data_IF_366098633582
#
_entry.id   IF_366098633582
#
_cell.length_a   1.000
_cell.length_b   1.000
_cell.length_c   1.000
_cell.angle_alpha   90.00
_cell.angle_beta   90.00
_cell.angle_gamma   90.00
#
_symmetry.space_group_name_H-M   'P 1'
#
loop_
_entity.id
_entity.type
_entity.pdbx_description
1 polymer ?
#
# COMPACT_ATOMS: atom_id res chain seq x y z
N UNK A 1 -7.88 -27.74 -28.71
CA UNK A 1 -8.70 -26.55 -28.86
C UNK A 1 -8.59 -25.71 -27.31
N UNK A 2 -6.98 -24.63 -27.53
CA UNK A 2 -6.75 -23.55 -26.47
C UNK A 2 -7.95 -22.74 -25.77
N UNK A 3 -8.29 -23.19 -25.04
CA UNK A 3 -9.46 -21.86 -24.28
C UNK A 3 -8.47 -20.29 -24.62
N UNK A 4 -9.01 -19.60 -24.88
CA UNK A 4 -8.49 -18.16 -24.40
C UNK A 4 -8.36 -18.08 -23.17
N UNK A 5 -6.88 -18.15 -22.65
CA UNK A 5 -6.85 -17.53 -21.61
C UNK A 5 -7.02 -16.21 -21.49
N UNK A 6 -8.50 -15.94 -20.71
CA UNK A 6 -8.96 -14.49 -20.76
C UNK A 6 -7.72 -14.47 -19.62
N UNK A 7 -6.96 -12.61 -20.40
CA UNK A 7 -5.73 -11.94 -19.62
C UNK A 7 -6.57 -11.48 -18.60
N UNK A 8 -6.14 -12.17 -17.64
CA UNK A 8 -6.90 -12.09 -15.86
C UNK A 8 -6.19 -10.92 -15.68
N UNK A 9 -6.70 -10.06 -15.27
CA UNK A 9 -6.04 -9.19 -14.47
C UNK A 9 -6.26 -8.64 -12.82
N UNK A 10 -4.97 -8.11 -11.90
CA UNK A 10 -4.67 -8.39 -10.17
C UNK A 10 -4.24 -7.01 -10.45
N UNK A 11 -5.15 -6.77 -8.84
CA UNK A 11 -4.43 -5.26 -8.44
C UNK A 11 -3.58 -5.65 -6.82
N UNK A 12 -2.82 -5.10 -6.67
CA UNK A 12 -1.91 -5.41 -5.48
C UNK A 12 -1.97 -4.24 -4.98
N UNK A 13 -2.65 -4.02 -3.74
CA UNK A 13 -3.03 -2.30 -3.29
C UNK A 13 -2.55 -2.31 -1.55
N UNK A 14 -1.91 -1.17 -1.37
CA UNK A 14 -0.99 -1.25 -0.11
C UNK A 14 -1.31 0.19 0.69
N UNK A 15 -1.19 -0.09 1.83
CA UNK A 15 -1.54 1.19 2.84
C UNK A 15 -0.62 1.99 3.55
N UNK A 16 -0.28 3.05 2.16
CA UNK A 16 0.80 4.12 2.39
C UNK A 16 1.08 4.30 4.20
N UNK A 17 2.48 3.44 4.12
CA UNK A 17 2.68 4.02 6.03
C UNK A 17 1.75 3.43 7.05
N UNK A 18 1.07 2.82 7.03
CA UNK A 18 -0.25 2.12 7.31
C UNK A 18 -0.83 2.84 8.99
N UNK A 19 0.21 2.11 9.55
CA UNK A 19 0.30 2.75 11.50
C UNK A 19 0.48 4.00 11.46
N UNK A 20 1.36 4.88 10.92
CA UNK A 20 1.50 5.68 11.02
C UNK A 20 0.29 6.87 10.30
N UNK A 21 -0.16 6.45 9.24
CA UNK A 21 -1.35 7.42 8.54
C UNK A 21 -2.27 6.86 9.44
N UNK A 22 -2.76 5.75 9.74
CA UNK A 22 -3.77 5.70 11.25
C UNK A 22 -3.68 6.76 12.19
N UNK A 23 -2.70 6.67 12.92
CA UNK A 23 -2.51 7.83 13.80
C UNK A 23 -2.48 9.02 13.31
N UNK A 24 -1.97 9.66 12.25
CA UNK A 24 -2.56 11.18 11.48
C UNK A 24 -3.63 10.92 11.43
N UNK A 25 -4.81 9.96 10.51
CA UNK A 25 -6.02 10.25 10.83
C UNK A 25 -6.54 10.55 11.89
N UNK A 26 -6.11 9.49 13.00
CA UNK A 26 -7.37 9.78 14.17
C UNK A 26 -6.93 11.07 14.75
N UNK A 27 -5.78 11.95 14.55
CA UNK A 27 -5.35 13.38 15.02
C UNK A 27 -5.84 13.94 14.23
N UNK A 28 -6.10 14.28 13.22
CA UNK A 28 -6.81 14.77 12.16
C UNK A 28 -5.55 15.60 11.08
N UNK A 29 -4.68 14.81 11.30
CA UNK A 29 -3.61 15.64 10.48
C UNK A 29 -3.24 14.95 9.21
N UNK A 30 -2.26 15.56 8.53
CA UNK A 30 -2.04 15.53 6.82
C UNK A 30 -0.43 14.21 7.19
N UNK A 31 -0.46 12.91 6.74
CA UNK A 31 0.57 12.33 7.47
C UNK A 31 1.73 12.71 6.16
N UNK A 32 1.69 13.82 5.10
CA UNK A 32 2.51 13.92 4.06
C UNK A 32 3.24 15.87 4.60
N UNK A 33 2.55 16.04 5.91
CA UNK A 33 2.64 17.38 5.93
C UNK A 33 3.52 16.90 7.58
N UNK A 34 2.99 15.89 8.65
CA UNK A 34 3.25 15.73 9.64
C UNK A 34 4.64 14.94 10.07
N UNK A 35 5.50 15.15 10.35
CA UNK A 35 6.81 13.76 10.59
C UNK A 35 6.38 12.98 12.10
N UNK A 36 5.75 12.05 12.18
CA UNK A 36 5.68 11.28 13.62
C UNK A 36 6.26 9.34 12.95
N UNK A 37 5.97 9.33 14.22
CA UNK A 37 6.96 7.60 14.42
C UNK A 37 5.68 7.22 14.80
N UNK A 38 5.90 5.75 14.54
CA UNK A 38 5.16 4.53 15.68
C UNK A 38 5.91 3.77 16.34
N UNK A 39 6.49 3.57 17.84
CA UNK A 39 7.06 2.84 17.91
C UNK A 39 7.00 2.49 19.79
N UNK A 40 7.35 1.32 20.01
CA UNK A 40 7.81 0.73 21.33
C UNK A 40 8.53 1.18 22.27
N UNK A 41 8.40 2.39 22.62
CA UNK A 41 9.48 2.97 23.41
C UNK A 41 9.33 2.50 24.25
N UNK A 42 8.62 1.44 25.47
CA UNK A 42 9.25 0.58 26.32
C UNK A 42 10.02 -0.37 26.53
N UNK A 43 10.27 -0.41 25.05
CA UNK A 43 11.58 -1.30 24.74
C UNK A 43 13.16 -0.75 25.10
N UNK A 44 12.96 0.53 25.52
CA UNK A 44 14.30 1.52 25.01
C UNK A 44 14.63 2.37 23.93
N UNK A 45 15.70 3.06 23.90
CA UNK A 45 15.84 3.49 22.72
C UNK A 45 16.35 2.48 21.27
N UNK A 46 16.85 1.83 21.99
CA UNK A 46 17.44 0.50 20.36
C UNK A 46 16.01 0.08 19.93
N UNK A 47 14.64 0.18 20.27
CA UNK A 47 13.25 -0.12 19.85
C UNK A 47 13.13 0.56 18.38
N UNK A 48 13.05 -0.77 17.67
CA UNK A 48 12.30 -0.45 15.99
C UNK A 48 11.47 0.12 15.46
N UNK A 49 11.53 1.34 15.12
CA UNK A 49 10.13 1.99 14.80
C UNK A 49 9.32 0.99 13.93
N UNK A 50 8.03 1.32 14.16
CA UNK A 50 7.34 -0.19 13.47
C UNK A 50 6.43 0.72 11.89
N UNK A 51 6.51 1.89 12.03
CA UNK A 51 5.93 2.66 10.97
C UNK A 51 6.29 4.42 11.20
N UNK A 52 6.75 4.65 10.34
CA UNK A 52 6.98 6.24 10.09
C UNK A 52 5.87 7.11 8.55
N UNK A 53 6.01 8.41 9.20
CA UNK A 53 4.92 9.20 8.34
C UNK A 53 5.73 9.40 6.78
N UNK A 54 5.06 9.11 4.96
CA UNK A 54 5.63 10.05 4.47
C UNK A 54 6.60 11.33 4.71
N UNK A 55 5.89 12.25 5.50
CA UNK A 55 6.75 13.41 5.94
C UNK A 55 8.14 13.30 6.31
N UNK A 56 8.63 12.19 7.40
CA UNK A 56 9.27 12.13 8.02
C UNK A 56 10.50 11.28 7.12
N UNK A 57 10.00 10.34 6.25
CA UNK A 57 10.36 9.81 5.10
C UNK A 57 11.55 10.55 4.38
N UNK A 58 10.54 11.59 3.76
CA UNK A 58 11.27 13.00 2.78
C UNK A 58 12.43 13.31 3.86
N UNK A 59 12.38 13.68 5.36
CA UNK A 59 13.12 14.05 5.54
C UNK A 59 14.64 13.44 6.00
N UNK A 60 15.00 12.01 5.63
CA UNK A 60 15.67 10.98 5.15
C UNK A 60 16.00 9.82 6.10
N UNK A 61 14.79 9.49 7.16
CA UNK A 61 14.45 8.96 8.24
C UNK A 61 14.08 7.25 7.29
N UNK A 62 14.63 6.42 7.43
CA UNK A 62 14.75 5.25 7.02
C UNK A 62 13.33 4.46 7.70
N UNK A 63 12.56 3.30 6.72
CA UNK A 63 11.90 2.32 7.31
C UNK A 63 13.05 1.37 8.46
N UNK A 64 12.06 1.18 9.71
CA UNK A 64 12.75 0.10 10.45
C UNK A 64 14.03 0.65 11.07
N UNK A 65 14.38 2.43 11.11
CA UNK A 65 14.96 2.67 12.36
C UNK A 65 14.90 2.87 13.48
N UNK A 66 16.02 2.51 14.19
CA UNK A 66 15.81 2.49 15.75
C UNK A 66 15.92 3.60 16.34
N UNK A 67 14.86 3.76 17.71
CA UNK A 67 14.46 5.34 18.43
C UNK A 67 16.04 6.22 18.65
N UNK A 68 17.20 5.40 18.74
CA UNK A 68 18.16 6.48 18.86
C UNK A 68 18.70 7.41 17.79
N UNK A 69 17.97 6.67 15.98
CA UNK A 69 18.49 7.08 14.98
C UNK A 69 17.21 8.10 14.45
N UNK A 70 16.10 8.54 15.49
CA UNK A 70 14.90 9.50 15.00
C UNK A 70 15.30 10.45 15.70
N UNK A 71 15.77 11.94 14.95
CA UNK A 71 15.42 13.30 15.16
C UNK A 71 15.17 13.60 16.62
N UNK A 72 16.10 13.85 17.80
CA UNK A 72 15.16 13.91 18.99
C UNK A 72 14.11 14.88 19.87
N UNK A 73 13.51 16.23 18.36
CA UNK A 73 12.78 16.77 18.15
C UNK A 73 11.61 16.60 17.41
N UNK A 74 11.52 14.68 17.02
CA UNK A 74 10.55 14.30 16.68
C UNK A 74 10.03 13.11 17.78
N UNK A 75 8.38 13.35 18.12
CA UNK A 75 8.03 12.49 19.24
C UNK A 75 7.10 11.60 18.54
N UNK A 76 7.48 9.97 19.05
CA UNK A 76 7.03 8.57 18.82
C UNK A 76 5.83 8.11 19.83
N UNK A 77 4.68 7.82 19.35
CA UNK A 77 3.58 7.36 19.31
C UNK A 77 4.06 6.14 20.23
N UNK A 78 3.04 5.24 20.98
CA UNK A 78 3.14 3.77 21.78
C UNK A 78 1.85 3.58 20.51
N UNK A 79 2.05 2.18 19.56
CA UNK A 79 1.06 1.29 18.48
C UNK A 79 -0.20 1.27 19.65
N UNK A 80 -0.92 1.71 18.95
CA UNK A 80 -2.61 0.89 18.98
C UNK A 80 -2.95 0.26 17.84
N UNK A 81 -2.63 -1.44 18.17
CA UNK A 81 -2.63 -2.47 17.19
C UNK A 81 -4.24 -2.50 17.32
N UNK A 82 -4.72 -2.48 17.89
CA UNK A 82 -6.80 -3.30 17.61
C UNK A 82 -6.84 -2.01 16.96
N UNK A 83 -6.14 -0.51 16.97
CA UNK A 83 -7.21 0.50 16.21
C UNK A 83 -6.77 -0.06 14.76
N UNK A 84 -5.31 -0.37 14.52
CA UNK A 84 -4.80 -0.55 13.38
C UNK A 84 -6.11 -1.81 12.35
N UNK A 85 -6.12 -2.84 13.20
CA UNK A 85 -6.98 -3.75 13.03
C UNK A 85 -8.08 -3.46 12.34
N UNK A 86 -9.01 -2.65 13.33
CA UNK A 86 -10.26 -2.39 13.30
C UNK A 86 -10.19 -1.25 11.93
N UNK A 87 -9.33 -0.25 11.05
CA UNK A 87 -9.06 0.18 10.50
C UNK A 87 -8.92 -0.08 9.19
N UNK A 88 -8.04 -1.58 9.22
CA UNK A 88 -7.72 -2.36 8.24
C UNK A 88 -9.00 -3.23 7.95
N UNK A 89 -9.81 -3.26 9.18
CA UNK A 89 -11.33 -4.39 8.41
C UNK A 89 -12.42 -3.24 7.75
N UNK A 90 -12.57 -1.82 8.53
CA UNK A 90 -13.06 -0.59 7.69
C UNK A 90 -12.42 -0.40 6.45
N UNK A 91 -11.30 -0.81 5.66
CA UNK A 91 -10.40 -0.76 4.54
C UNK A 91 -11.37 -1.55 3.47
N UNK A 92 -10.98 -3.21 4.43
CA UNK A 92 -11.74 -4.26 3.25
C UNK A 92 -13.53 -4.22 3.63
N UNK A 93 -13.97 -3.76 4.62
CA UNK A 93 -15.43 -3.33 4.27
C UNK A 93 -15.37 -2.46 3.31
N UNK A 94 -15.22 -1.48 2.80
CA UNK A 94 -14.89 -0.18 1.94
C UNK A 94 -14.41 -1.09 0.56
N UNK A 95 -14.18 -1.88 -0.06
CA UNK A 95 -13.44 -2.59 -1.53
C UNK A 95 -14.28 -3.60 -1.48
N UNK A 96 -15.54 -4.45 -0.20
CA UNK A 96 -16.40 -4.58 -0.56
C UNK A 96 -17.77 -4.24 -1.15
N UNK A 97 -17.47 -3.08 -1.25
CA UNK A 97 -18.60 -2.43 -2.02
C UNK A 97 -18.66 -2.07 -3.29
N UNK A 98 -17.30 -2.91 -3.93
CA UNK A 98 -16.93 -2.34 -5.21
C UNK A 98 -16.91 -3.54 -5.71
N UNK A 99 -16.17 -5.11 -4.84
CA UNK A 99 -15.71 -6.05 -5.68
C UNK A 99 -16.18 -6.92 -4.60
N UNK A 100 -16.49 -8.95 -5.20
CA UNK A 100 -16.90 -9.78 -4.05
C UNK A 100 -16.05 -9.92 -3.01
N UNK A 101 -16.10 -10.56 -2.41
CA UNK A 101 -15.48 -11.34 -1.04
C UNK A 101 -14.37 -12.16 -1.57
N UNK A 102 -14.94 -13.22 -2.79
CA UNK A 102 -14.18 -14.18 -3.48
C UNK A 102 -12.75 -13.77 -3.90
N UNK A 103 -13.19 -12.34 -4.84
CA UNK A 103 -11.83 -11.89 -5.65
C UNK A 103 -11.27 -11.22 -4.59
N UNK A 104 -11.29 -11.29 -3.60
CA UNK A 104 -10.02 -10.22 -2.57
C UNK A 104 -9.61 -11.23 -1.61
N UNK A 105 -8.19 -11.49 -2.09
CA UNK A 105 -7.47 -12.01 -0.67
C UNK A 105 -6.42 -11.12 0.20
N UNK A 106 -7.08 -10.83 1.40
CA UNK A 106 -6.13 -10.02 2.23
C UNK A 106 -5.00 -10.84 2.60
N UNK A 107 -3.89 -9.88 2.25
CA UNK A 107 -2.12 -10.66 2.57
C UNK A 107 -1.65 -10.36 3.90
N UNK A 108 -2.16 -8.92 4.30
CA UNK A 108 -1.74 -8.72 5.38
C UNK A 108 -2.71 -7.53 6.02
N UNK A 109 -2.31 -7.33 7.11
CA UNK A 109 -3.31 -6.19 7.62
C UNK A 109 -3.29 -4.57 6.97
N UNK A 110 -2.61 -4.48 6.03
CA UNK A 110 -2.33 -3.43 4.93
C UNK A 110 -2.35 -3.95 3.57
N UNK A 111 -2.15 -5.17 3.63
CA UNK A 111 -2.35 -5.03 1.86
C UNK A 111 -3.53 -6.50 1.55
N UNK A 112 -3.72 -6.03 0.24
CA UNK A 112 -4.87 -6.76 -0.60
C UNK A 112 -4.53 -6.91 -1.81
N UNK A 113 -4.84 -8.56 -2.29
CA UNK A 113 -4.79 -8.74 -3.92
C UNK A 113 -6.37 -8.79 -4.57
N UNK A 114 -6.56 -8.29 -5.16
CA UNK A 114 -7.92 -8.37 -5.77
C UNK A 114 -7.76 -8.76 -7.37
N UNK A 115 -8.68 -9.89 -7.86
CA UNK A 115 -9.04 -10.08 -9.03
C UNK A 115 -9.93 -9.22 -9.42
N UNK A 116 -9.43 -8.48 -10.81
CA UNK A 116 -10.10 -7.09 -11.51
C UNK A 116 -11.19 -7.25 -12.84
N UNK A 117 -10.50 -8.88 -12.87
CA UNK A 117 -10.87 -8.76 -14.33
C UNK A 117 -12.13 -9.43 -14.61
N UNK A 118 -13.14 -9.51 -13.91
CA UNK A 118 -14.80 -9.35 -14.06
C UNK A 118 -15.53 -7.94 -14.06
N UNK A 119 -14.89 -7.09 -13.05
CA UNK A 119 -15.19 -5.55 -12.62
C UNK A 119 -14.87 -4.65 -14.06
N UNK A 120 -13.95 -5.03 -14.45
CA UNK A 120 -13.79 -3.76 -15.48
C UNK A 120 -15.01 -3.77 -16.69
N UNK A 121 -15.44 -4.67 -17.58
CA UNK A 121 -16.46 -4.73 -18.32
C UNK A 121 -17.75 -4.30 -17.64
N UNK A 122 -18.06 -4.45 -15.94
CA UNK A 122 -19.10 -4.35 -15.08
C UNK A 122 -18.91 -2.66 -15.01
N UNK A 123 -18.30 -2.15 -14.64
CA UNK A 123 -18.11 -0.53 -14.36
C UNK A 123 -17.73 -0.08 -15.54
N UNK A 124 -17.30 -0.62 -16.65
CA UNK A 124 -16.68 0.08 -18.35
C UNK A 124 -15.88 0.75 -17.85
N UNK A 125 -14.71 0.34 -17.19
CA UNK A 125 -13.93 0.90 -16.76
C UNK A 125 -12.63 0.39 -16.98
N UNK A 126 -11.14 1.45 -17.44
CA UNK A 126 -9.66 0.86 -17.85
C UNK A 126 -9.01 0.67 -16.24
N UNK A 127 -8.28 -0.63 -16.12
CA UNK A 127 -7.64 -1.12 -14.97
C UNK A 127 -7.09 0.22 -14.04
N UNK A 128 -6.47 1.46 -14.93
CA UNK A 128 -5.95 2.53 -14.43
C UNK A 128 -7.37 3.24 -13.56
N UNK A 129 -8.59 3.07 -14.29
CA UNK A 129 -9.88 4.28 -13.97
C UNK A 129 -10.17 3.50 -12.88
N UNK A 130 -10.43 1.93 -12.56
CA UNK A 130 -10.80 1.37 -11.81
C UNK A 130 -9.86 1.02 -10.38
N UNK A 131 -8.46 1.21 -10.60
CA UNK A 131 -7.84 1.57 -9.24
C UNK A 131 -7.83 2.66 -8.61
N UNK A 132 -8.24 3.79 -9.52
CA UNK A 132 -7.98 5.20 -8.67
C UNK A 132 -9.61 5.38 -8.39
N UNK A 133 -10.33 4.63 -8.92
CA UNK A 133 -12.02 4.72 -7.89
C UNK A 133 -11.55 4.17 -6.37
N UNK A 134 -10.90 2.91 -6.66
CA UNK A 134 -11.00 1.97 -5.43
C UNK A 134 -10.28 3.10 -4.10
N UNK A 135 -9.32 3.58 -4.81
CA UNK A 135 -8.32 4.30 -3.73
C UNK A 135 -9.11 5.90 -3.44
N UNK A 136 -9.71 6.46 -4.07
CA UNK A 136 -10.64 7.39 -3.62
C UNK A 136 -11.58 6.96 -2.78
N UNK A 137 -12.18 5.96 -3.02
CA UNK A 137 -12.97 4.84 -2.35
C UNK A 137 -12.47 4.81 -0.49
N UNK A 138 -11.65 4.60 -0.73
CA UNK A 138 -10.24 4.38 0.77
C UNK A 138 -10.59 5.40 1.26
N UNK A 139 -10.01 6.00 0.68
CA UNK A 139 -9.16 7.14 1.29
C UNK A 139 -10.47 8.65 1.80
N UNK A 140 -11.35 8.33 1.01
CA UNK A 140 -12.59 9.29 1.19
C UNK A 140 -13.35 8.41 3.05
N UNK A 141 -13.38 7.17 2.65
CA UNK A 141 -13.75 6.33 3.61
C UNK A 141 -12.21 6.65 5.02
N UNK A 142 -11.60 6.58 4.92
CA UNK A 142 -10.38 6.57 6.20
C UNK A 142 -9.29 7.66 6.12
N UNK A 143 -9.19 8.01 5.35
CA UNK A 143 -8.26 9.11 4.88
C UNK A 143 -6.93 8.59 5.36
N UNK A 144 -6.95 7.12 4.52
CA UNK A 144 -5.53 6.54 4.52
C UNK A 144 -5.25 6.27 2.71
N UNK A 145 -4.19 6.85 2.44
CA UNK A 145 -3.62 7.05 1.47
C UNK A 145 -3.05 5.28 0.63
N UNK A 146 -3.42 4.97 -0.41
CA UNK A 146 -2.69 3.71 -0.57
C UNK A 146 -2.11 3.41 -2.13
N UNK A 147 -1.56 3.15 -2.22
CA UNK A 147 -0.57 2.42 -3.70
C UNK A 147 -1.49 1.24 -4.48
N UNK A 148 -1.25 1.43 -5.65
CA UNK A 148 -1.70 0.23 -6.78
C UNK A 148 -0.89 -0.64 -7.47
N UNK A 149 -0.49 -1.47 -7.61
CA UNK A 149 0.45 -2.06 -8.60
C UNK A 149 -1.03 -3.42 -9.12
N UNK A 150 -0.79 -2.93 -10.24
CA UNK A 150 -1.96 -3.82 -11.67
C UNK A 150 -0.49 -4.88 -12.42
N UNK A 151 -1.28 -5.98 -12.47
CA UNK A 151 -0.28 -7.08 -13.17
C UNK A 151 -1.13 -8.03 -13.79
N UNK A 152 -0.50 -8.73 -14.61
CA UNK A 152 -1.23 -9.75 -15.67
C UNK A 152 -1.40 -11.05 -14.78
N UNK A 153 -0.65 -11.12 -13.40
CA UNK A 153 -0.69 -12.61 -12.47
C UNK A 153 -0.19 -11.43 -10.98
N UNK A 154 -0.44 -12.44 -9.86
CA UNK A 154 0.07 -11.65 -8.49
C UNK A 154 0.76 -11.07 -8.62
N UNK A 155 2.43 -11.87 -8.98
CA UNK A 155 3.38 -11.78 -8.60
C UNK A 155 3.66 -9.99 -9.54
N UNK A 156 3.10 -9.88 -10.66
CA UNK A 156 3.55 -8.46 -11.72
C UNK A 156 2.60 -7.56 -10.74
N UNK A 157 1.18 -7.92 -10.48
CA UNK A 157 1.01 -6.93 -9.31
C UNK A 157 1.50 -6.52 -8.50
N UNK A 158 2.53 -7.01 -7.56
CA UNK A 158 2.78 -7.03 -6.51
C UNK A 158 4.41 -6.29 -6.80
N UNK A 159 5.11 -6.44 -7.53
CA UNK A 159 6.22 -5.91 -8.46
C UNK A 159 6.29 -4.37 -9.16
N UNK A 160 4.89 -4.45 -9.65
CA UNK A 160 4.30 -3.07 -10.07
C UNK A 160 4.06 -1.77 -8.99
N UNK A 161 3.46 -2.94 -7.96
CA UNK A 161 3.19 -1.75 -6.50
C UNK A 161 4.68 -1.25 -6.16
N UNK A 162 5.25 -2.30 -6.03
CA UNK A 162 6.74 -1.92 -4.71
C UNK A 162 8.00 -1.47 -5.85
N UNK A 163 8.05 -1.43 -7.37
CA UNK A 163 8.71 -0.29 -8.04
C UNK A 163 8.50 0.57 -8.82
N UNK A 164 7.26 0.25 -9.20
CA UNK A 164 6.49 1.33 -9.61
C UNK A 164 5.70 2.45 -9.02
N UNK A 165 4.95 1.77 -8.58
CA UNK A 165 3.36 2.51 -8.16
C UNK A 165 3.67 3.41 -6.61
N UNK A 166 5.02 3.33 -6.18
CA UNK A 166 5.73 4.01 -4.64
C UNK A 166 6.23 5.41 -5.51
N UNK A 167 6.41 5.01 -6.80
CA UNK A 167 7.20 6.25 -7.58
C UNK A 167 6.37 7.08 -8.44
N UNK A 168 5.24 6.72 -8.84
CA UNK A 168 4.53 7.56 -9.46
C UNK A 168 3.59 8.32 -8.84
N UNK A 169 2.88 9.59 -9.36
CA UNK A 169 2.47 10.20 -8.95
C UNK A 169 1.04 10.12 -8.62
N UNK A 170 0.26 9.61 -9.04
CA UNK A 170 -1.24 9.16 -8.95
C UNK A 170 -1.13 7.88 -7.81
N UNK A 171 -0.06 7.39 -7.78
CA UNK A 171 0.30 6.04 -6.61
C UNK A 171 -0.58 4.53 -7.45
N UNK A 172 -0.17 4.95 -8.69
CA UNK A 172 -0.83 3.32 -9.72
C UNK A 172 0.51 3.13 -10.94
N UNK A 173 0.97 1.62 -10.27
CA UNK A 173 1.94 1.13 -11.14
C UNK A 173 1.33 -0.02 -12.25
N UNK A 174 1.99 -0.30 -13.55
CA UNK A 174 1.16 -1.52 -14.25
C UNK A 174 2.50 -2.02 -14.76
N UNK A 175 2.05 -3.21 -15.06
CA UNK A 175 2.99 -4.08 -15.56
C UNK A 175 2.38 -5.56 -15.87
N UNK A 176 2.83 -5.76 -17.12
CA UNK A 176 2.84 -7.19 -17.92
C UNK A 176 3.96 -7.78 -17.71
N UNK A 177 4.00 -8.97 -18.87
CA UNK A 177 4.99 -9.52 -19.04
C UNK A 177 6.16 -9.45 -19.94
N UNK A 178 5.77 -8.51 -20.62
CA UNK A 178 6.98 -7.46 -21.62
C UNK A 178 7.61 -6.49 -21.33
N UNK A 179 6.33 -5.73 -20.84
CA UNK A 179 6.88 -4.35 -19.95
C UNK A 179 8.15 -4.98 -18.68
N UNK A 180 7.77 -6.12 -17.81
CA UNK A 180 8.81 -6.54 -17.11
C UNK A 180 9.82 -7.30 -17.49
N UNK A 181 9.99 -7.56 -18.95
CA UNK A 181 11.01 -8.04 -19.65
C UNK A 181 12.03 -6.53 -19.88
N UNK A 182 11.12 -5.56 -20.18
CA UNK A 182 12.19 -4.50 -20.90
C UNK A 182 12.92 -3.79 -19.80
N UNK A 183 11.38 -4.05 -18.78
CA UNK A 183 12.24 -2.25 -17.75
C UNK A 183 12.68 -2.42 -16.29
N UNK A 184 12.29 -4.35 -16.11
CA UNK A 184 12.31 -4.54 -14.32
C UNK A 184 13.42 -5.81 -14.33
N UNK A 185 13.59 -6.63 -15.75
CA UNK A 185 14.49 -7.50 -16.05
C UNK A 185 16.04 -7.52 -15.16
N UNK A 186 16.49 -6.37 -15.31
CA UNK A 186 17.59 -5.90 -14.78
C UNK A 186 17.58 -5.20 -13.80
N UNK A 187 16.66 -5.05 -13.15
CA UNK A 187 16.43 -4.03 -11.89
C UNK A 187 17.72 -4.71 -10.38
N UNK A 188 18.07 -3.37 -10.06
CA UNK A 188 19.09 -3.91 -8.92
C UNK A 188 18.52 -2.60 -7.72
N UNK A 189 18.66 -2.72 -6.25
CA UNK A 189 18.82 -4.49 -6.00
C UNK A 189 17.57 -5.57 -6.02
N UNK A 190 17.87 -6.54 -5.52
CA UNK A 190 16.67 -7.19 -5.95
C UNK A 190 16.33 -7.45 -4.41
N UNK A 191 16.73 -6.72 -3.31
CA UNK A 191 16.08 -6.48 -2.27
C UNK A 191 15.04 -5.17 -2.27
N UNK A 192 14.71 -4.78 -3.65
CA UNK A 192 13.74 -3.87 -3.54
C UNK A 192 12.38 -4.80 -4.27
N UNK A 193 12.30 -5.75 -4.39
CA UNK A 193 11.30 -7.09 -5.47
C UNK A 193 10.96 -7.56 -3.79
N UNK A 194 10.00 -7.77 -3.63
CA UNK A 194 8.74 -8.58 -2.56
C UNK A 194 9.86 -8.39 -1.05
N UNK A 195 9.87 -7.61 -0.48
CA UNK A 195 9.99 -7.55 0.50
C UNK A 195 8.90 -7.84 1.57
#
# INVERSE_FOLDING_TARGET
MGSADTDRLYMCIDLKCFYASVECADLGLDPFMTPLVVADGSRGKGAITLAISPALKKLGVKNRSRLFQIPPYIEYLTPHMKRYMQVSAEIYGTLLKYVAPEDVHVYSIDEYFIDITPYLPLYKKTPRQLAQMLLDAVLVATKIYATVGIGTNLFLAKIALDILAKHASDFIGYLDESLFKETIWYHQPLTDIWQ
#
